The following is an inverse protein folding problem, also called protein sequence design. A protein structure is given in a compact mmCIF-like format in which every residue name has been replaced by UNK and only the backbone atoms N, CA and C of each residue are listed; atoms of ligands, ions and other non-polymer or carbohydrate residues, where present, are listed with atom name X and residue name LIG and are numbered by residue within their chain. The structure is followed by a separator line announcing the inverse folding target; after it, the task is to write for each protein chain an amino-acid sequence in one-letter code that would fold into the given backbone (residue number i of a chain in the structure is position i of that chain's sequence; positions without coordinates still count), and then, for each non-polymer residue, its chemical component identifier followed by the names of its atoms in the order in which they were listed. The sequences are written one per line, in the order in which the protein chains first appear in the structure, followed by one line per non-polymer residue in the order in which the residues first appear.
data_IF_613736272177
#
_entry.id   IF_613736272177
#
_cell.length_a   1.000
_cell.length_b   1.000
_cell.length_c   1.000
_cell.angle_alpha   90.00
_cell.angle_beta   90.00
_cell.angle_gamma   90.00
#
_symmetry.space_group_name_H-M   'P 1'
#
loop_
_entity.id
_entity.type
_entity.pdbx_description
1 polymer ?
#
# COMPACT_ATOMS: atom_id res chain seq x y z
N UNK A 1 -25.69 -15.12 24.18
CA UNK A 1 -24.41 -14.63 24.66
C UNK A 1 -23.51 -16.01 25.15
N UNK A 2 -24.24 -17.14 25.63
CA UNK A 2 -23.34 -17.91 26.35
C UNK A 2 -22.25 -18.60 25.27
N UNK A 3 -22.54 -19.08 24.18
CA UNK A 3 -21.75 -19.31 23.05
C UNK A 3 -20.51 -18.64 22.48
N UNK A 4 -20.93 -16.99 22.48
CA UNK A 4 -19.74 -15.97 22.70
C UNK A 4 -18.96 -16.50 23.65
N UNK A 5 -19.22 -16.83 24.42
CA UNK A 5 -18.13 -16.72 25.89
C UNK A 5 -17.38 -17.76 25.95
N UNK A 6 -18.42 -19.17 25.64
CA UNK A 6 -17.37 -20.66 25.10
C UNK A 6 -16.64 -20.46 24.17
N UNK A 7 -16.54 -19.71 23.07
CA UNK A 7 -15.88 -19.32 21.54
C UNK A 7 -14.79 -18.76 22.25
N UNK A 8 -14.76 -17.37 22.90
CA UNK A 8 -14.16 -16.55 23.33
C UNK A 8 -12.96 -17.14 24.20
N UNK A 9 -13.22 -17.86 25.32
CA UNK A 9 -12.79 -18.99 26.42
C UNK A 9 -11.57 -19.75 25.61
N UNK A 10 -12.17 -20.22 24.51
CA UNK A 10 -11.28 -21.29 23.57
C UNK A 10 -10.38 -20.69 22.74
N UNK A 11 -10.38 -19.46 22.00
CA UNK A 11 -9.61 -18.65 21.75
C UNK A 11 -8.33 -18.37 22.18
N UNK A 12 -8.94 -17.74 23.73
CA UNK A 12 -7.85 -17.35 24.56
C UNK A 12 -7.05 -18.33 24.84
N UNK A 13 -7.56 -19.56 25.44
CA UNK A 13 -6.45 -20.69 25.69
C UNK A 13 -5.77 -21.31 24.02
N UNK A 14 -6.06 -21.25 23.38
CA UNK A 14 -5.50 -21.79 22.40
C UNK A 14 -3.85 -20.39 21.71
N UNK A 15 -4.54 -18.90 22.32
CA UNK A 15 -3.95 -18.19 22.59
C UNK A 15 -2.22 -18.30 23.03
N UNK A 16 -2.92 -18.38 24.39
CA UNK A 16 -1.88 -19.05 25.89
C UNK A 16 -1.02 -20.18 25.15
N UNK A 17 -1.41 -21.15 24.64
CA UNK A 17 -1.05 -22.07 24.04
C UNK A 17 0.08 -22.17 22.92
N UNK A 18 0.22 -20.81 22.40
CA UNK A 18 0.64 -20.40 21.25
C UNK A 18 1.80 -19.21 21.79
N UNK A 19 1.75 -19.23 23.32
CA UNK A 19 2.78 -17.99 23.57
C UNK A 19 2.29 -16.64 22.94
N UNK A 20 1.31 -16.42 22.50
CA UNK A 20 0.69 -14.75 21.98
C UNK A 20 0.19 -13.95 23.41
N UNK A 21 0.98 -12.52 23.36
CA UNK A 21 0.29 -12.11 24.49
C UNK A 21 -1.14 -11.36 24.55
N UNK A 22 -2.14 -11.84 25.36
CA UNK A 22 -3.68 -10.80 25.39
C UNK A 22 -3.28 -9.87 25.92
N UNK A 23 -3.44 -8.58 24.88
CA UNK A 23 -3.31 -7.65 25.35
C UNK A 23 -5.08 -6.61 25.26
N UNK A 24 -5.04 -6.10 26.08
CA UNK A 24 -6.25 -4.61 25.81
C UNK A 24 -5.55 -3.61 24.99
N UNK A 25 -6.68 -2.80 24.42
CA UNK A 25 -6.08 -1.37 23.71
C UNK A 25 -7.31 -0.74 24.46
N UNK A 26 -6.80 0.64 24.62
CA UNK A 26 -7.80 1.70 25.06
C UNK A 26 -8.39 2.44 23.72
N UNK A 27 -8.07 2.47 22.73
CA UNK A 27 -8.56 3.17 21.57
C UNK A 27 -8.95 2.30 20.47
N UNK A 28 -10.01 2.11 20.49
CA UNK A 28 -10.94 1.83 19.29
C UNK A 28 -10.27 1.90 17.79
N UNK A 29 -9.17 2.85 17.46
CA UNK A 29 -8.74 2.24 16.00
C UNK A 29 -7.79 1.58 15.80
N UNK A 30 -7.24 0.96 16.93
CA UNK A 30 -7.04 -0.26 16.58
C UNK A 30 -7.33 -1.27 16.59
N UNK A 31 -8.75 -1.91 17.63
CA UNK A 31 -9.74 -2.77 17.16
C UNK A 31 -10.33 -2.25 15.36
N UNK A 32 -10.48 -1.33 14.88
CA UNK A 32 -10.80 -0.61 13.47
C UNK A 32 -9.91 -1.27 12.44
N UNK A 33 -8.60 -0.84 13.17
CA UNK A 33 -7.46 -1.16 11.85
C UNK A 33 -7.28 -2.74 11.80
N UNK A 34 -7.63 -3.27 13.02
CA UNK A 34 -7.43 -4.86 12.65
C UNK A 34 -8.64 -5.85 12.12
N UNK A 35 -9.22 -5.29 12.65
CA UNK A 35 -10.67 -5.79 11.43
C UNK A 35 -10.53 -5.46 9.95
N UNK A 36 -9.70 -3.87 9.92
CA UNK A 36 -9.68 -3.53 8.24
C UNK A 36 -8.67 -4.61 7.60
N UNK A 37 -7.54 -5.06 8.86
CA UNK A 37 -6.77 -5.88 8.07
C UNK A 37 -7.44 -7.18 7.82
N UNK A 38 -7.92 -7.63 7.85
CA UNK A 38 -9.05 -9.26 7.99
C UNK A 38 -9.69 -9.03 6.99
N UNK A 39 -10.35 -7.97 6.75
CA UNK A 39 -11.17 -7.66 5.21
C UNK A 39 -11.08 -6.51 4.75
N UNK A 40 -9.86 -6.03 4.14
CA UNK A 40 -9.54 -4.82 3.35
C UNK A 40 -9.75 -5.36 1.98
N UNK A 41 -10.19 -6.83 1.79
CA UNK A 41 -10.89 -7.35 0.25
C UNK A 41 -12.27 -6.74 0.60
N UNK A 42 -13.19 -6.98 1.74
CA UNK A 42 -14.10 -6.57 1.42
C UNK A 42 -14.81 -5.44 1.83
N UNK A 43 -13.89 -3.69 1.37
CA UNK A 43 -14.29 -2.48 1.74
C UNK A 43 -15.10 -1.70 0.57
N UNK A 44 -15.80 -0.73 1.02
CA UNK A 44 -16.74 0.08 0.19
C UNK A 44 -16.35 1.49 0.44
N UNK A 45 -16.63 2.43 -0.25
CA UNK A 45 -16.49 3.68 -0.40
C UNK A 45 -18.20 4.24 -0.83
N UNK A 46 -18.05 5.38 -0.18
CA UNK A 46 -19.80 5.90 -0.37
C UNK A 46 -19.80 6.71 -1.54
N UNK A 47 -20.52 6.75 -2.65
CA UNK A 47 -20.82 7.17 -3.59
C UNK A 47 -22.05 8.37 -3.92
N UNK A 48 -22.82 7.74 -2.83
CA UNK A 48 -24.12 9.23 -3.14
C UNK A 48 -24.78 8.63 -1.36
N UNK A 49 -26.26 9.22 -1.22
CA UNK A 49 -26.94 8.96 -0.07
C UNK A 49 -27.36 7.53 0.39
N UNK A 50 -26.42 7.24 0.87
CA UNK A 50 -26.76 5.61 1.24
C UNK A 50 -26.79 4.30 0.44
N UNK A 51 -26.17 4.81 -0.88
CA UNK A 51 -24.83 4.15 -2.04
C UNK A 51 -23.62 3.92 -1.39
N UNK A 52 -23.35 2.89 -1.80
CA UNK A 52 -21.84 2.70 -1.30
C UNK A 52 -21.38 1.67 -2.65
N UNK A 53 -20.06 1.54 -2.83
CA UNK A 53 -19.47 1.04 -3.96
C UNK A 53 -18.22 0.15 -3.14
N UNK A 54 -18.41 -1.12 -3.59
CA UNK A 54 -17.37 -1.86 -3.42
C UNK A 54 -15.64 -1.55 -4.09
N UNK A 55 -14.74 -1.49 -3.53
CA UNK A 55 -13.49 -0.88 -3.76
C UNK A 55 -12.85 -1.80 -4.69
N UNK A 56 -13.14 -2.55 -5.11
CA UNK A 56 -12.44 -4.03 -5.60
C UNK A 56 -13.28 -3.85 -7.19
N UNK A 57 -14.84 -4.55 -6.91
CA UNK A 57 -15.54 -4.89 -8.11
C UNK A 57 -16.63 -3.59 -8.81
N UNK A 58 -16.54 -2.30 -8.06
CA UNK A 58 -17.40 -1.51 -8.13
C UNK A 58 -18.95 -1.65 -8.29
N UNK A 59 -19.34 -2.82 -7.61
CA UNK A 59 -20.57 -3.25 -7.90
C UNK A 59 -21.50 -1.98 -6.18
N UNK A 60 -22.24 -1.67 -6.71
CA UNK A 60 -23.09 -1.08 -5.79
C UNK A 60 -23.79 -2.03 -5.14
N UNK A 61 -23.43 -1.20 -3.89
CA UNK A 61 -24.35 -1.97 -2.36
C UNK A 61 -24.78 -0.85 -1.59
N UNK A 62 -25.60 -1.68 -0.51
CA UNK A 62 -26.24 -0.67 -0.18
C UNK A 62 -26.33 -1.24 1.65
N UNK A 63 -26.07 -0.25 2.74
CA UNK A 63 -25.94 -0.92 3.71
C UNK A 63 -27.58 -1.55 4.55
N UNK A 64 -27.20 -2.76 5.18
CA UNK A 64 -28.19 -3.14 5.28
C UNK A 64 -28.84 -2.57 6.49
N UNK A 65 -30.39 -2.76 6.84
CA UNK A 65 -30.91 -2.26 7.92
C UNK A 65 -30.96 -2.52 9.23
N UNK A 66 -30.23 -3.93 9.18
CA UNK A 66 -29.96 -4.19 10.65
C UNK A 66 -28.45 -3.79 11.25
N UNK A 67 -27.44 -3.43 9.88
CA UNK A 67 -26.61 -2.85 10.43
C UNK A 67 -26.37 -1.46 11.34
N UNK A 68 -25.43 -1.49 12.37
CA UNK A 68 -25.52 -0.48 13.14
C UNK A 68 -25.37 0.78 12.67
N UNK A 69 -24.65 1.13 11.30
CA UNK A 69 -23.80 2.60 10.85
C UNK A 69 -25.58 3.09 10.17
N UNK A 70 -26.63 1.71 10.03
CA UNK A 70 -27.91 2.29 9.08
C UNK A 70 -28.72 3.55 9.97
N UNK A 71 -29.02 4.68 9.67
CA UNK A 71 -29.80 5.77 10.46
C UNK A 71 -29.17 6.24 11.47
N UNK A 72 -27.32 6.08 11.99
CA UNK A 72 -26.47 6.72 12.94
C UNK A 72 -26.15 8.45 12.53
N UNK A 73 -27.27 8.71 11.66
CA UNK A 73 -26.92 10.43 10.96
C UNK A 73 -25.28 10.84 10.32
N UNK A 74 -24.37 9.93 10.97
CA UNK A 74 -23.20 9.56 10.41
C UNK A 74 -23.18 8.96 9.25
N UNK A 75 -22.42 9.37 8.23
CA UNK A 75 -22.50 8.50 6.72
C UNK A 75 -20.91 8.53 6.77
N UNK A 76 -19.77 7.40 6.93
CA UNK A 76 -18.53 7.23 6.99
C UNK A 76 -18.08 6.77 5.39
N UNK A 77 -17.47 7.71 4.74
CA UNK A 77 -16.54 7.50 3.94
C UNK A 77 -16.04 6.49 3.15
N UNK A 78 -15.52 5.41 4.27
CA UNK A 78 -15.11 4.25 3.34
C UNK A 78 -15.50 3.14 4.91
N UNK A 79 -16.30 1.86 4.44
CA UNK A 79 -16.41 1.14 5.00
C UNK A 79 -15.86 -0.33 4.76
N UNK A 80 -15.86 -1.15 5.91
CA UNK A 80 -15.45 -2.62 5.64
C UNK A 80 -16.64 -3.43 5.87
N UNK A 81 -16.92 -4.64 5.58
CA UNK A 81 -18.14 -5.32 5.67
C UNK A 81 -17.61 -6.69 5.90
N UNK A 82 -18.85 -7.70 6.72
CA UNK A 82 -18.82 -8.87 6.74
C UNK A 82 -18.97 -10.01 5.61
N UNK A 83 -19.99 -9.45 5.47
CA UNK A 83 -21.03 -10.47 4.59
C UNK A 83 -21.90 -9.21 3.52
N UNK A 84 -22.09 -9.98 2.41
CA UNK A 84 -22.83 -9.44 1.51
C UNK A 84 -24.15 -10.76 1.07
N UNK A 85 -25.46 -9.78 1.41
CA UNK A 85 -26.31 -10.78 1.33
C UNK A 85 -26.78 -9.71 -0.34
N UNK A 86 -27.11 -11.09 -1.22
CA UNK A 86 -27.57 -10.78 -2.56
C UNK A 86 -28.89 -11.46 -2.62
N UNK A 87 -29.70 -9.97 -3.26
CA UNK A 87 -31.14 -10.11 -3.08
C UNK A 87 -32.08 -9.76 -4.52
N UNK A 88 -32.86 -8.99 -4.30
CA UNK A 88 -33.01 -7.83 -5.39
C UNK A 88 -32.01 -6.66 -5.20
N UNK A 89 -31.60 -6.33 -4.57
CA UNK A 89 -29.99 -5.20 -3.90
C UNK A 89 -29.57 -5.82 -3.16
N UNK A 90 -27.92 -5.75 -3.64
CA UNK A 90 -26.75 -6.13 -2.78
C UNK A 90 -26.84 -5.25 -1.37
N UNK A 91 -26.25 -6.13 -0.18
CA UNK A 91 -27.08 -5.43 1.02
C UNK A 91 -25.81 -5.87 1.80
N UNK A 92 -25.12 -4.92 2.82
CA UNK A 92 -23.63 -5.26 3.15
C UNK A 92 -24.26 -5.36 5.07
N UNK A 93 -23.71 -6.39 5.56
CA UNK A 93 -23.67 -6.49 6.92
C UNK A 93 -22.68 -6.51 7.72
N UNK A 94 -22.86 -6.37 8.92
CA UNK A 94 -21.78 -5.96 10.30
C UNK A 94 -21.05 -4.87 9.60
N UNK A 95 -21.06 -3.75 9.56
CA UNK A 95 -20.50 -2.76 8.89
C UNK A 95 -19.65 -2.23 9.80
N UNK A 96 -18.59 -1.58 9.30
CA UNK A 96 -17.71 -0.77 10.84
C UNK A 96 -17.12 -0.35 9.64
N UNK A 97 -17.28 1.45 9.95
CA UNK A 97 -16.27 2.62 9.80
C UNK A 97 -14.26 2.32 9.51
N UNK A 98 -14.10 2.95 8.55
CA UNK A 98 -12.64 2.67 8.76
C UNK A 98 -11.77 3.86 7.77
N UNK A 99 -10.67 4.11 8.01
CA UNK A 99 -9.99 5.03 7.38
C UNK A 99 -9.25 4.93 5.90
N UNK A 100 -9.47 5.33 4.93
CA UNK A 100 -8.88 4.68 3.77
C UNK A 100 -7.30 4.56 3.42
N UNK A 101 -6.41 5.13 4.49
CA UNK A 101 -5.14 5.34 4.84
C UNK A 101 -5.02 3.79 5.33
N UNK A 102 -5.99 3.03 5.94
CA UNK A 102 -5.76 2.13 7.03
C UNK A 102 -5.71 1.14 5.41
N UNK A 103 -6.48 0.94 4.97
CA UNK A 103 -6.65 0.21 3.61
C UNK A 103 -5.72 0.18 3.18
N UNK A 104 -4.99 1.65 2.35
CA UNK A 104 -3.78 1.49 1.76
C UNK A 104 -2.31 0.92 2.23
N UNK A 105 -2.34 1.19 3.59
CA UNK A 105 -1.53 0.80 4.81
C UNK A 105 -1.63 -0.77 4.95
N UNK A 106 -2.63 -1.67 4.29
CA UNK A 106 -2.80 -3.06 5.45
C UNK A 106 -3.05 -4.09 3.67
N UNK A 107 -3.06 -2.98 2.43
CA UNK A 107 -3.46 -3.53 1.35
C UNK A 107 -3.37 -2.99 0.48
N UNK A 108 -1.77 -2.94 -0.17
CA UNK A 108 -1.08 -1.74 -0.70
C UNK A 108 -0.93 -2.19 -2.33
N UNK A 109 -0.92 -3.63 -2.53
CA UNK A 109 -0.97 -4.02 -3.61
C UNK A 109 -2.60 -3.84 -4.31
N UNK A 110 -3.83 -3.21 -3.45
CA UNK A 110 -5.13 -3.23 -3.97
C UNK A 110 -5.79 -1.74 -4.13
N UNK A 111 -4.83 -1.08 -2.91
CA UNK A 111 -5.32 0.27 -2.57
C UNK A 111 -4.11 1.31 -2.95
N UNK A 112 -4.40 2.51 -3.90
CA UNK A 112 -3.30 3.52 -3.59
C UNK A 112 -4.37 4.50 -3.55
N UNK A 113 -3.52 5.06 -2.31
CA UNK A 113 -4.10 6.69 -2.24
C UNK A 113 -3.93 7.80 -3.36
N UNK A 114 -4.86 8.46 -4.21
CA UNK A 114 -5.37 8.98 -4.99
C UNK A 114 -5.09 10.36 -3.92
N UNK A 115 -4.08 10.96 -4.04
CA UNK A 115 -3.92 12.39 -3.71
C UNK A 115 -5.41 13.35 -4.86
N UNK A 116 -6.03 13.05 -4.76
CA UNK A 116 -6.94 14.05 -5.01
C UNK A 116 -7.41 15.48 -4.58
N UNK A 117 -6.79 16.03 -3.69
CA UNK A 117 -7.27 17.08 -2.86
C UNK A 117 -6.28 18.13 -2.84
N UNK A 118 -5.20 17.44 -3.73
CA UNK A 118 -3.85 18.50 -3.54
C UNK A 118 -4.43 19.29 -4.37
N UNK A 119 -4.84 20.75 -4.71
CA UNK A 119 -5.01 21.29 -5.77
C UNK A 119 -3.89 21.72 -6.71
N UNK A 120 -3.92 22.24 -7.52
CA UNK A 120 -2.36 22.19 -8.70
C UNK A 120 -1.58 22.70 -7.99
N UNK A 121 -2.23 23.75 -7.27
CA UNK A 121 -0.51 24.63 -6.38
C UNK A 121 -0.09 23.72 -5.55
N UNK A 122 -0.61 22.94 -4.92
CA UNK A 122 0.09 22.07 -3.66
C UNK A 122 0.99 21.04 -4.12
N UNK A 123 0.59 20.49 -5.11
CA UNK A 123 1.52 19.70 -6.28
C UNK A 123 2.48 20.41 -6.74
N UNK A 124 2.53 21.54 -7.58
CA UNK A 124 3.30 22.47 -7.75
C UNK A 124 4.28 23.00 -6.57
N UNK A 125 4.07 23.05 -5.59
CA UNK A 125 4.99 23.39 -5.00
C UNK A 125 5.57 22.52 -4.41
N UNK A 126 5.13 20.81 -3.83
CA UNK A 126 5.88 19.75 -3.72
C UNK A 126 6.90 19.36 -4.57
N UNK A 127 6.73 19.29 -5.97
CA UNK A 127 7.46 19.58 -7.03
C UNK A 127 8.50 20.04 -6.86
N UNK A 128 8.28 21.53 -6.64
CA UNK A 128 9.48 22.50 -6.47
C UNK A 128 10.58 22.13 -5.20
N UNK A 129 9.77 21.75 -4.09
CA UNK A 129 10.86 21.83 -3.12
C UNK A 129 11.79 20.10 -3.24
N UNK A 130 10.39 19.18 -4.15
CA UNK A 130 11.54 18.13 -3.92
C UNK A 130 12.64 18.30 -5.50
N UNK A 131 12.53 19.31 -6.16
CA UNK A 131 13.14 19.37 -7.13
C UNK A 131 14.51 19.95 -6.84
N UNK A 132 14.33 21.12 -5.92
CA UNK A 132 14.84 21.88 -5.13
C UNK A 132 16.17 21.50 -3.90
N UNK A 133 15.37 20.03 -3.22
CA UNK A 133 16.18 19.14 -2.83
C UNK A 133 17.42 18.47 -3.53
N UNK A 134 16.90 17.47 -4.58
CA UNK A 134 17.24 17.30 -5.12
C UNK A 134 18.77 17.96 -6.04
N UNK A 135 18.41 19.17 -6.45
CA UNK A 135 19.49 20.26 -6.94
C UNK A 135 20.57 20.27 -6.34
N UNK A 136 20.21 20.12 -4.51
CA UNK A 136 20.96 20.29 -3.46
C UNK A 136 22.06 19.14 -3.06
N UNK A 137 21.28 18.10 -2.91
CA UNK A 137 21.53 16.72 -3.14
C UNK A 137 22.99 16.65 -4.36
N UNK A 138 22.45 17.09 -5.68
CA UNK A 138 23.48 16.72 -6.79
C UNK A 138 24.92 17.67 -6.40
N UNK A 139 24.50 19.33 -6.19
CA UNK A 139 25.88 19.87 -5.88
C UNK A 139 26.29 19.69 -5.33
N UNK A 140 25.73 19.22 -4.25
CA UNK A 140 27.16 18.66 -2.86
C UNK A 140 27.80 17.03 -3.39
N UNK A 141 27.29 15.87 -4.01
CA UNK A 141 28.05 15.15 -4.87
C UNK A 141 28.61 15.12 -5.68
N UNK A 142 28.50 16.14 -6.62
CA UNK A 142 29.42 16.84 -7.96
C UNK A 142 30.98 17.69 -6.77
N UNK A 143 30.56 17.90 -5.64
CA UNK A 143 31.46 18.36 -5.31
C UNK A 143 32.68 17.84 -4.59
N UNK A 144 32.18 16.33 -3.87
CA UNK A 144 32.70 15.48 -3.43
C UNK A 144 33.26 14.75 -4.23
N UNK A 145 32.83 14.60 -5.53
CA UNK A 145 33.11 13.85 -6.86
C UNK A 145 34.55 14.71 -7.30
N UNK A 146 34.54 16.09 -7.17
CA UNK A 146 35.46 17.12 -7.91
C UNK A 146 36.62 16.49 -7.12
N UNK A 147 36.47 16.79 -5.90
CA UNK A 147 37.07 17.20 -4.65
C UNK A 147 37.78 15.52 -4.77
N UNK A 148 37.24 14.18 -4.62
CA UNK A 148 37.70 12.79 -4.77
C UNK A 148 38.33 13.25 -6.23
N UNK A 149 38.01 13.52 -7.27
CA UNK A 149 39.18 13.55 -8.47
C UNK A 149 40.50 14.07 -8.47
N UNK A 150 40.09 15.49 -7.85
CA UNK A 150 41.34 16.08 -7.31
C UNK A 150 42.57 15.70 -6.26
N UNK A 151 42.19 14.68 -5.20
CA UNK A 151 43.21 14.15 -4.49
C UNK A 151 43.58 12.81 -5.08
N UNK A 152 42.63 12.11 -6.20
CA UNK A 152 43.09 11.13 -7.00
C UNK A 152 44.22 11.56 -7.78
N UNK A 153 44.33 12.33 -8.76
CA UNK A 153 45.06 13.16 -9.71
C UNK A 153 46.62 13.66 -8.77
N UNK A 154 46.02 14.23 -7.46
CA UNK A 154 47.22 14.87 -6.80
C UNK A 154 48.14 13.52 -5.85
N UNK A 155 47.40 12.24 -6.05
CA UNK A 155 47.90 11.11 -5.88
C UNK A 155 48.88 10.17 -6.21
N UNK A 156 48.62 10.85 -7.81
CA UNK A 156 49.37 10.16 -9.11
C UNK A 156 48.69 8.65 -9.81
N UNK A 157 47.42 8.50 -9.03
CA UNK A 157 46.97 7.18 -9.28
C UNK A 157 46.07 8.28 -10.83
N UNK A 158 46.19 7.20 -11.74
CA UNK A 158 44.44 7.28 -12.60
C UNK A 158 43.62 6.60 -12.31
N UNK A 159 42.69 7.24 -12.19
CA UNK A 159 40.73 6.93 -12.04
C UNK A 159 40.63 5.98 -12.53
N UNK A 160 40.82 4.58 -12.58
CA UNK A 160 39.72 4.03 -12.81
C UNK A 160 38.44 4.14 -12.89
N UNK A 161 38.18 4.98 -13.63
CA UNK A 161 36.49 4.66 -13.34
C UNK A 161 35.56 3.97 -14.05
N UNK A 162 35.11 2.66 -13.31
CA UNK A 162 34.65 1.38 -13.90
C UNK A 162 33.16 1.99 -13.37
N UNK A 163 32.55 2.89 -14.44
CA UNK A 163 31.25 2.99 -14.54
C UNK A 163 30.54 1.70 -14.20
N UNK A 164 29.91 1.39 -12.44
CA UNK A 164 28.71 0.72 -12.91
C UNK A 164 27.38 1.45 -12.77
N UNK A 165 27.17 1.29 -13.73
CA UNK A 165 25.97 1.52 -14.52
C UNK A 165 24.73 0.79 -13.18
N UNK A 166 23.97 1.31 -12.46
CA UNK A 166 23.29 0.60 -11.50
C UNK A 166 21.81 0.34 -11.96
N UNK A 167 21.84 -0.41 -13.09
CA UNK A 167 20.11 -0.95 -13.22
C UNK A 167 19.77 -1.45 -12.52
N UNK A 168 18.14 -0.91 -12.04
CA UNK A 168 17.31 -1.23 -10.70
C UNK A 168 17.28 -2.90 -11.28
N UNK A 169 17.91 -3.95 -11.04
CA UNK A 169 17.87 -5.19 -11.05
C UNK A 169 18.74 -6.27 -10.97
N UNK A 170 18.92 -6.46 -9.59
CA UNK A 170 19.30 -7.45 -9.21
C UNK A 170 19.38 -9.22 -9.37
N UNK A 171 20.50 -9.12 -10.33
CA UNK A 171 19.98 -10.50 -11.14
C UNK A 171 21.81 -11.59 -10.91
N UNK A 172 22.11 -12.60 -10.01
CA UNK A 172 22.68 -13.25 -9.73
C UNK A 172 23.37 -13.72 -11.00
N UNK A 173 24.80 -13.83 -10.76
CA UNK A 173 25.24 -14.57 -12.15
C UNK A 173 24.70 -16.11 -12.76
N UNK A 174 24.88 -15.51 -14.00
CA UNK A 174 25.93 -16.65 -15.06
C UNK A 174 24.84 -17.99 -15.24
N UNK A 175 23.99 -18.36 -16.03
CA UNK A 175 24.53 -20.16 -17.18
C UNK A 175 24.88 -19.06 -17.95
N UNK A 176 25.68 -19.64 -19.34
CA UNK A 176 25.92 -19.18 -20.69
C UNK A 176 25.32 -19.82 -21.66
N UNK A 177 24.23 -18.38 -21.97
CA UNK A 177 23.59 -19.06 -23.11
C UNK A 177 24.21 -19.26 -24.45
N UNK A 178 23.78 -20.43 -25.59
CA UNK A 178 25.38 -20.14 -26.47
C UNK A 178 25.33 -19.25 -27.53
N UNK A 179 25.84 -18.71 -27.74
CA UNK A 179 25.71 -17.90 -29.16
C UNK A 179 25.39 -18.03 -30.36
N UNK A 180 24.40 -17.46 -30.88
CA UNK A 180 23.38 -17.67 -32.09
C UNK A 180 24.19 -16.94 -32.98
N UNK A 181 24.72 -17.97 -33.89
CA UNK A 181 25.49 -17.12 -35.41
C UNK A 181 24.26 -17.28 -36.27
N UNK A 182 24.65 -16.05 -36.90
CA UNK A 182 24.05 -15.68 -37.75
C UNK A 182 24.41 -15.93 -39.26
N UNK A 183 23.65 -16.80 -40.28
CA UNK A 183 24.02 -17.20 -41.49
C UNK A 183 24.68 -16.50 -42.29
N UNK A 184 25.78 -16.62 -42.87
CA UNK A 184 26.45 -15.49 -43.86
C UNK A 184 25.78 -15.61 -45.52
N UNK A 185 25.05 -14.79 -45.69
CA UNK A 185 24.33 -14.19 -46.99
C UNK A 185 25.05 -14.45 -48.31
N UNK A 186 25.40 -15.53 -49.13
CA UNK A 186 25.90 -15.57 -50.10
C UNK A 186 25.05 -15.42 -51.27
N UNK A 187 24.64 -14.59 -52.09
CA UNK A 187 24.01 -14.45 -53.36
C UNK A 187 24.20 -15.46 -54.49
N UNK A 188 22.73 -15.73 -54.96
CA UNK A 188 22.71 -15.51 -56.16
C UNK A 188 21.35 -15.46 -56.88
#
# INVERSE_FOLDING_TARGET
MRKVREVRQQLKDIMDSQKLDVKSCGNWDIVRKCICAAYFHQAARLKGIGEYVNLRTGMPCHLHPTSALFGCGFTPDYIVYHELIMTTKEYMQCVTCVDGHWLAELGPMFFSLKDSFKTRNERARKEKSETSTMEEEMRVSQEKFNRMKEEANAAGQTPSIRNKIITPFNRIQTTPTPKRTTPFRSGI
#
